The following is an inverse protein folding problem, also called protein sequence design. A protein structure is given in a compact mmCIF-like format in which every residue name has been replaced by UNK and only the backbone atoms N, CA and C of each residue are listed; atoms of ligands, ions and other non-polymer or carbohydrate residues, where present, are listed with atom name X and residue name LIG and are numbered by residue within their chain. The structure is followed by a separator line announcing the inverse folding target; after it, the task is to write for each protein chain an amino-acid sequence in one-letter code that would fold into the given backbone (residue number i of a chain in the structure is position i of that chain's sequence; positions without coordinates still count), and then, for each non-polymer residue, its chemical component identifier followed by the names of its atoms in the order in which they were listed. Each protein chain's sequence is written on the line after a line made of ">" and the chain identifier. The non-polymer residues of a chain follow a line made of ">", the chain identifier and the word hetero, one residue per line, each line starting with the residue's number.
data_IF_519444737832
#
_entry.id   IF_519444737832
#
_cell.length_a   1.000
_cell.length_b   1.000
_cell.length_c   1.000
_cell.angle_alpha   90.00
_cell.angle_beta   90.00
_cell.angle_gamma   90.00
#
_symmetry.space_group_name_H-M   'P 1'
#
loop_
_entity.id
_entity.type
_entity.pdbx_description
1 polymer ?
#
# COMPACT_ATOMS: atom_id res chain seq x y z
N UNK A 1 0.26 8.17 -15.28
CA UNK A 1 0.37 6.92 -15.01
C UNK A 1 -1.06 6.14 -15.93
N UNK A 2 -1.39 6.93 -16.84
CA UNK A 2 -2.48 6.57 -17.91
C UNK A 2 -1.67 5.35 -18.66
N UNK A 3 -2.18 3.94 -18.67
CA UNK A 3 -2.24 2.86 -19.09
C UNK A 3 -1.03 2.19 -17.76
N UNK A 4 -1.03 2.26 -16.98
CA UNK A 4 -0.22 1.13 -15.68
C UNK A 4 -1.03 0.74 -15.41
N UNK A 5 -1.02 -0.91 -15.22
CA UNK A 5 -1.92 -1.69 -14.14
C UNK A 5 -1.69 -1.37 -12.73
N UNK A 6 -2.63 -1.57 -11.76
CA UNK A 6 -2.50 -1.23 -10.74
C UNK A 6 -3.59 -2.06 -9.50
N UNK A 7 -2.72 -2.94 -8.93
CA UNK A 7 -3.19 -3.24 -7.62
C UNK A 7 -2.55 -3.09 -6.30
N UNK A 8 -4.07 -2.45 -5.67
CA UNK A 8 -3.85 -2.47 -4.36
C UNK A 8 -4.26 -3.33 -2.92
N UNK A 9 -3.75 -3.38 -1.80
CA UNK A 9 -4.14 -3.95 -1.34
C UNK A 9 -3.95 -3.22 0.25
N UNK A 10 -4.62 -3.14 0.91
CA UNK A 10 -4.33 -2.40 2.45
C UNK A 10 -4.45 -4.21 3.31
N UNK A 11 -3.51 -3.60 4.32
CA UNK A 11 -3.45 -4.79 5.61
C UNK A 11 -3.78 -4.26 6.75
N UNK A 12 -3.98 -5.08 7.07
CA UNK A 12 -4.97 -5.13 8.78
C UNK A 12 -4.51 -5.62 9.92
N UNK A 13 -4.42 -5.70 10.79
CA UNK A 13 -3.91 -6.51 12.24
C UNK A 13 -4.80 -7.66 12.42
N UNK A 14 -6.49 -7.65 12.09
CA UNK A 14 -6.76 -9.13 12.45
C UNK A 14 -6.80 -9.96 11.26
N UNK A 15 -5.93 -9.53 10.65
CA UNK A 15 -5.91 -10.07 9.42
C UNK A 15 -4.30 -10.77 9.64
N UNK A 16 -3.65 -10.79 10.17
CA UNK A 16 -2.30 -10.60 10.45
C UNK A 16 -1.59 -12.28 10.19
N UNK A 17 -3.02 -13.02 11.24
CA UNK A 17 -2.63 -14.59 10.97
C UNK A 17 -3.87 -15.31 9.73
N UNK A 18 -4.16 -14.56 9.17
CA UNK A 18 -4.81 -15.28 7.74
C UNK A 18 -3.86 -15.41 6.36
N UNK A 19 -3.47 -16.54 5.78
CA UNK A 19 -2.08 -16.41 5.22
C UNK A 19 -2.30 -16.04 4.15
N UNK A 20 -1.90 -15.20 3.31
CA UNK A 20 -1.84 -14.78 1.58
C UNK A 20 -3.19 -13.49 1.89
N UNK A 21 -3.66 -13.07 2.58
CA UNK A 21 -4.30 -11.81 2.98
C UNK A 21 -4.47 -10.94 1.60
N UNK A 22 -2.88 -10.20 2.24
CA UNK A 22 -2.96 -9.45 1.56
C UNK A 22 -2.53 -9.87 -0.24
N UNK A 23 -1.81 -11.01 -0.11
CA UNK A 23 -1.22 -11.68 -1.50
C UNK A 23 -2.38 -11.91 -2.20
N UNK A 24 -3.80 -12.14 -1.98
CA UNK A 24 -4.79 -12.81 -2.26
C UNK A 24 -5.44 -11.60 -2.95
N UNK A 25 -5.94 -10.33 -2.18
CA UNK A 25 -6.24 -9.31 -3.07
C UNK A 25 -5.87 -8.52 -3.88
N UNK A 26 -4.39 -8.64 -4.02
CA UNK A 26 -2.76 -7.84 -5.18
C UNK A 26 -3.63 -9.19 -6.07
N UNK A 27 -3.61 -10.06 -6.54
CA UNK A 27 -3.91 -11.24 -7.38
C UNK A 27 -5.29 -11.47 -7.98
N UNK A 28 -6.30 -10.98 -6.80
CA UNK A 28 -7.46 -10.89 -7.43
C UNK A 28 -7.79 -9.76 -8.26
N UNK A 29 -6.84 -8.42 -7.98
CA UNK A 29 -7.33 -7.24 -8.46
C UNK A 29 -6.23 -7.92 -10.39
N UNK A 30 -5.37 -8.34 -10.13
CA UNK A 30 -4.89 -8.84 -11.11
C UNK A 30 -5.59 -9.03 -12.02
N UNK A 31 -6.16 -10.24 -11.60
CA UNK A 31 -6.98 -11.36 -12.28
C UNK A 31 -8.00 -10.31 -12.92
N UNK A 32 -8.72 -9.82 -11.99
CA UNK A 32 -9.92 -8.83 -12.63
C UNK A 32 -9.73 -8.08 -13.63
N UNK A 33 -8.40 -7.19 -13.75
CA UNK A 33 -8.10 -6.44 -14.26
C UNK A 33 -7.56 -6.96 -15.59
N UNK A 34 -7.64 -8.25 -16.08
CA UNK A 34 -7.11 -9.06 -16.91
C UNK A 34 -5.51 -8.56 -17.68
N UNK A 35 -4.84 -8.31 -16.12
CA UNK A 35 -3.78 -7.50 -16.22
C UNK A 35 -2.57 -8.95 -16.66
N UNK A 36 -3.03 -10.04 -16.17
CA UNK A 36 -1.75 -11.25 -16.12
C UNK A 36 -2.26 -11.94 -16.96
N UNK A 37 -3.15 -11.98 -18.36
CA UNK A 37 -3.68 -12.68 -19.33
C UNK A 37 -2.32 -12.99 -20.38
N UNK A 38 -1.50 -12.37 -20.37
CA UNK A 38 0.08 -13.09 -21.09
C UNK A 38 1.21 -14.12 -19.91
N UNK A 39 0.67 -13.97 -18.79
CA UNK A 39 1.66 -14.88 -17.80
C UNK A 39 1.15 -16.29 -18.36
N UNK A 40 2.15 -16.82 -17.81
CA UNK A 40 2.60 -18.86 -17.71
C UNK A 40 0.89 -19.34 -17.62
N UNK A 41 0.43 -19.89 -18.08
CA UNK A 41 -0.18 -20.73 -17.34
C UNK A 41 0.07 -21.54 -16.22
N UNK A 42 1.06 -22.13 -16.06
CA UNK A 42 1.73 -22.99 -14.97
C UNK A 42 1.84 -22.04 -13.94
N UNK A 43 2.40 -20.65 -14.12
CA UNK A 43 2.26 -19.68 -12.65
C UNK A 43 0.65 -19.10 -12.67
N UNK A 44 0.03 -18.79 -13.54
CA UNK A 44 -1.29 -18.51 -12.96
C UNK A 44 -1.98 -19.46 -12.05
N UNK A 45 -1.78 -20.98 -12.22
CA UNK A 45 -2.07 -22.61 -11.61
C UNK A 45 -1.76 -22.15 -10.10
N UNK A 46 -0.54 -22.06 -10.04
CA UNK A 46 -0.14 -22.05 -8.45
C UNK A 46 -1.05 -20.46 -7.99
N UNK A 47 -1.14 -19.59 -8.48
CA UNK A 47 -1.62 -18.61 -7.89
C UNK A 47 -3.00 -18.74 -7.61
N UNK A 48 -3.66 -19.66 -8.42
CA UNK A 48 -5.04 -20.27 -8.31
C UNK A 48 -5.54 -20.86 -6.63
N UNK A 49 -4.69 -20.86 -5.94
CA UNK A 49 -4.32 -21.38 -4.61
C UNK A 49 -4.36 -20.32 -3.63
N UNK A 50 -4.42 -19.19 -3.63
CA UNK A 50 -4.53 -17.74 -3.33
C UNK A 50 -5.73 -16.80 -3.58
N UNK A 51 -6.03 -17.16 -4.47
CA UNK A 51 -7.36 -16.03 -5.52
C UNK A 51 -8.21 -16.85 -6.46
N UNK A 52 -9.10 -17.44 -6.33
CA UNK A 52 -9.99 -18.27 -7.09
C UNK A 52 -10.30 -17.32 -8.12
N UNK A 53 -10.38 -16.19 -8.28
CA UNK A 53 -10.65 -15.00 -9.35
C UNK A 53 -9.82 -15.31 -10.76
N UNK A 54 -8.47 -15.99 -10.32
CA UNK A 54 -8.01 -16.48 -11.72
C UNK A 54 -8.82 -17.57 -12.69
N UNK A 55 -9.51 -18.27 -11.89
CA UNK A 55 -10.15 -18.97 -12.45
C UNK A 55 -11.31 -18.48 -13.75
N UNK A 56 -11.99 -17.16 -12.28
CA UNK A 56 -12.84 -16.98 -13.68
C UNK A 56 -12.38 -16.24 -14.81
N UNK A 57 -11.62 -14.98 -14.43
CA UNK A 57 -10.66 -14.53 -15.67
C UNK A 57 -10.44 -15.03 -16.66
N UNK A 58 -9.63 -16.50 -16.37
CA UNK A 58 -8.67 -17.39 -17.14
C UNK A 58 -9.50 -19.31 -17.29
N UNK A 59 -10.23 -19.38 -17.92
CA UNK A 59 -10.89 -20.17 -17.67
C UNK A 59 -10.56 -21.68 -18.38
N UNK A 60 -9.22 -21.53 -18.44
CA UNK A 60 -8.38 -22.89 -19.06
C UNK A 60 -7.26 -22.61 -18.25
N UNK A 61 -6.52 -22.26 -17.06
CA UNK A 61 -5.65 -22.15 -16.41
C UNK A 61 -5.35 -24.02 -15.48
N UNK A 62 -4.37 -24.61 -15.79
CA UNK A 62 -4.69 -26.28 -15.25
C UNK A 62 -4.99 -26.26 -13.62
N UNK A 63 -4.85 -26.81 -13.19
CA UNK A 63 -4.66 -27.47 -11.57
C UNK A 63 -3.62 -27.42 -11.45
N UNK A 64 -3.52 -26.68 -10.09
CA UNK A 64 -2.06 -26.32 -9.35
C UNK A 64 -0.86 -28.32 -9.11
N UNK A 65 -0.22 -28.04 -9.43
CA UNK A 65 0.23 -29.34 -9.03
C UNK A 65 0.48 -29.75 -7.87
N UNK A 66 0.24 -30.22 -6.70
CA UNK A 66 0.03 -30.92 -5.20
C UNK A 66 1.87 -30.53 -5.49
N UNK A 67 2.18 -29.78 -3.88
CA UNK A 67 3.54 -29.69 -3.76
C UNK A 67 3.86 -30.57 -1.67
N UNK A 68 4.70 -30.70 -1.61
CA UNK A 68 4.96 -30.69 -0.52
C UNK A 68 4.57 -28.82 0.78
N UNK A 69 3.62 -28.77 1.28
CA UNK A 69 3.43 -27.77 2.12
C UNK A 69 4.52 -26.86 2.22
N UNK A 70 6.06 -26.89 2.71
CA UNK A 70 7.32 -26.25 2.56
C UNK A 70 7.22 -25.98 1.85
N UNK A 71 7.44 -26.49 0.28
CA UNK A 71 7.73 -25.73 -0.74
C UNK A 71 6.23 -25.03 -1.52
N UNK A 72 5.10 -25.02 -1.21
CA UNK A 72 3.95 -23.85 -1.10
C UNK A 72 4.34 -22.54 -1.61
N UNK A 73 5.22 -21.78 -0.35
CA UNK A 73 5.15 -20.08 -0.33
C UNK A 73 6.43 -19.88 -1.35
N UNK A 74 7.20 -20.88 -1.78
CA UNK A 74 8.31 -20.30 -2.95
C UNK A 74 7.75 -20.79 -4.27
N UNK A 75 7.46 -21.41 -4.33
CA UNK A 75 6.48 -21.77 -5.59
C UNK A 75 5.52 -20.39 -6.00
N UNK A 76 4.75 -19.59 -4.84
CA UNK A 76 3.71 -19.02 -4.96
C UNK A 76 4.26 -17.81 -5.38
N UNK A 77 5.88 -17.56 -4.67
CA UNK A 77 6.57 -16.35 -4.95
C UNK A 77 7.03 -16.47 -6.50
N UNK A 78 7.73 -17.42 -7.14
CA UNK A 78 8.23 -17.86 -8.49
C UNK A 78 7.12 -17.44 -9.19
N UNK A 79 5.74 -18.11 -8.90
CA UNK A 79 4.45 -17.44 -9.71
C UNK A 79 4.31 -16.31 -9.86
N UNK A 80 3.99 -15.30 -8.83
CA UNK A 80 3.83 -14.24 -8.54
C UNK A 80 4.54 -13.21 -9.24
N UNK A 81 6.16 -13.73 -8.93
CA UNK A 81 6.95 -12.79 -10.03
C UNK A 81 7.34 -12.95 -11.37
N UNK A 82 6.97 -14.22 -12.09
CA UNK A 82 6.73 -14.42 -13.45
C UNK A 82 5.36 -13.55 -13.94
N UNK A 83 4.30 -13.78 -13.31
CA UNK A 83 3.23 -13.39 -13.80
C UNK A 83 3.05 -11.42 -13.63
N UNK A 84 3.88 -11.19 -13.20
CA UNK A 84 3.89 -9.74 -12.62
C UNK A 84 4.42 -9.07 -13.78
N UNK A 85 6.39 -10.02 -13.59
CA UNK A 85 6.85 -10.23 -14.98
C UNK A 85 5.89 -9.66 -16.49
N UNK A 86 5.24 -10.67 -16.39
CA UNK A 86 4.78 -11.24 -17.74
C UNK A 86 3.80 -10.12 -18.17
N UNK A 87 2.70 -9.53 -17.48
CA UNK A 87 1.89 -8.06 -17.21
C UNK A 87 3.00 -7.03 -17.51
N UNK A 88 4.11 -7.09 -17.03
CA UNK A 88 5.03 -6.14 -17.12
C UNK A 88 5.70 -5.83 -18.48
N UNK A 89 5.47 -6.42 -18.85
CA UNK A 89 5.82 -6.46 -20.32
C UNK A 89 5.10 -5.80 -21.76
N UNK A 90 3.72 -5.99 -21.35
CA UNK A 90 2.51 -5.23 -21.69
C UNK A 90 2.07 -3.92 -21.55
N UNK A 91 2.61 -4.17 -20.33
CA UNK A 91 1.85 -2.61 -19.06
C UNK A 91 2.90 -2.23 -18.32
N UNK A 92 3.41 -1.49 -17.59
CA UNK A 92 4.19 -1.32 -16.42
C UNK A 92 2.83 -1.65 -15.01
N UNK A 93 3.26 -2.19 -14.27
CA UNK A 93 2.83 -2.77 -12.61
C UNK A 93 2.63 -2.19 -11.80
N UNK A 94 1.86 -1.55 -11.07
CA UNK A 94 2.27 -1.21 -9.91
C UNK A 94 1.56 -2.10 -8.36
N UNK A 95 2.19 -2.67 -7.68
CA UNK A 95 1.59 -3.23 -6.57
C UNK A 95 1.67 -2.10 -5.47
N UNK A 96 0.82 -2.07 -4.75
CA UNK A 96 0.58 -1.23 -3.74
C UNK A 96 0.01 -1.76 -2.28
N UNK A 97 0.82 -1.95 -1.08
CA UNK A 97 0.40 -2.51 -0.03
C UNK A 97 0.29 -1.44 1.23
N UNK A 98 -0.50 -0.96 1.47
CA UNK A 98 -1.03 -0.19 2.82
C UNK A 98 -0.80 -0.91 4.06
N UNK A 99 -0.10 -0.35 4.97
CA UNK A 99 0.13 -0.55 6.40
C UNK A 99 0.77 -1.65 6.33
N UNK A 100 1.51 -2.19 5.86
CA UNK A 100 2.58 -3.46 5.30
C UNK A 100 2.93 -3.64 6.82
N UNK A 101 2.99 -3.00 8.20
CA UNK A 101 3.70 -3.70 9.59
C UNK A 101 2.67 -4.34 9.98
N UNK A 102 1.14 -4.22 9.37
CA UNK A 102 -0.28 -5.00 10.04
C UNK A 102 -0.29 -6.48 9.22
N UNK A 103 0.45 -6.66 7.86
CA UNK A 103 0.36 -7.69 6.63
C UNK A 103 0.80 -9.01 7.57
N UNK A 104 0.17 -9.84 6.66
CA UNK A 104 -0.20 -11.11 7.46
C UNK A 104 1.41 -11.69 6.74
N UNK A 105 2.25 -12.69 7.75
CA UNK A 105 3.68 -12.88 7.37
C UNK A 105 3.77 -13.28 6.16
N UNK A 106 3.10 -14.38 5.81
CA UNK A 106 3.42 -15.11 4.52
C UNK A 106 3.19 -14.41 3.20
N UNK A 107 2.52 -13.78 3.09
CA UNK A 107 2.38 -12.40 1.79
C UNK A 107 3.79 -11.74 2.20
N UNK A 108 4.02 -11.10 3.37
CA UNK A 108 5.17 -10.48 2.98
C UNK A 108 6.18 -11.06 3.14
N UNK A 109 6.82 -12.49 3.71
CA UNK A 109 7.88 -13.02 2.96
C UNK A 109 8.12 -13.25 1.66
N UNK A 110 6.55 -13.70 0.91
CA UNK A 110 6.35 -13.52 -0.88
C UNK A 110 7.09 -12.38 -1.15
N UNK A 111 6.61 -11.53 -0.90
CA UNK A 111 6.89 -10.43 -1.77
C UNK A 111 8.02 -9.97 -1.45
N UNK A 112 8.39 -9.72 -0.47
CA UNK A 112 10.12 -9.80 0.12
C UNK A 112 10.90 -10.46 -0.93
N UNK A 113 10.71 -11.96 -1.17
CA UNK A 113 11.28 -12.73 -1.97
C UNK A 113 11.39 -11.75 -3.41
N UNK A 114 10.19 -11.68 -3.95
CA UNK A 114 10.00 -11.29 -5.26
C UNK A 114 10.91 -9.92 -5.40
N UNK A 115 10.48 -8.90 -4.05
CA UNK A 115 10.88 -7.87 -4.47
C UNK A 115 12.80 -7.63 -5.07
N UNK A 116 13.44 -8.54 -3.90
CA UNK A 116 15.09 -8.97 -4.69
C UNK A 116 15.22 -9.30 -6.16
N UNK A 117 14.03 -9.71 -6.86
CA UNK A 117 14.28 -9.99 -8.05
C UNK A 117 13.51 -8.76 -9.11
N UNK A 118 13.13 -8.17 -8.48
CA UNK A 118 12.54 -7.01 -9.28
C UNK A 118 13.35 -5.58 -9.88
N UNK A 119 14.53 -5.50 -9.64
CA UNK A 119 15.57 -4.39 -10.03
C UNK A 119 15.79 -4.37 -11.66
N UNK A 120 15.11 -5.28 -12.70
CA UNK A 120 15.67 -4.83 -13.86
C UNK A 120 13.77 -5.59 -14.60
N UNK A 121 13.34 -5.01 -13.64
CA UNK A 121 11.34 -5.09 -14.19
C UNK A 121 10.99 -3.74 -14.43
N UNK A 122 9.70 -3.48 -15.39
CA UNK A 122 8.69 -2.95 -14.56
C UNK A 122 7.62 -2.77 -13.94
N UNK A 123 8.16 -3.50 -12.96
CA UNK A 123 7.07 -3.41 -11.81
C UNK A 123 7.59 -2.28 -10.43
N UNK A 124 6.85 -1.58 -10.15
CA UNK A 124 6.68 -0.99 -8.94
C UNK A 124 6.10 -1.41 -7.76
N UNK A 125 6.99 -1.66 -6.82
CA UNK A 125 6.02 -2.15 -5.65
C UNK A 125 6.30 -0.74 -4.47
N UNK A 126 5.00 -0.15 -4.30
CA UNK A 126 4.80 0.39 -3.26
C UNK A 126 4.65 -0.07 -1.89
N UNK A 127 4.89 0.01 -0.84
CA UNK A 127 4.88 -0.06 0.75
C UNK A 127 4.82 1.28 1.96
N UNK A 128 3.36 1.09 2.49
CA UNK A 128 3.30 2.21 3.21
C UNK A 128 3.29 1.21 4.34
N UNK A 129 3.71 2.32 5.64
CA UNK A 129 3.76 1.60 6.99
C UNK A 129 4.59 2.73 7.93
N UNK A 130 4.09 2.12 9.50
CA UNK A 130 4.95 3.36 10.33
C UNK A 130 5.51 2.64 10.59
N UNK A 131 6.72 3.74 11.07
CA UNK A 131 8.41 3.22 11.59
C UNK A 131 8.26 2.47 12.91
N UNK A 132 7.79 2.94 13.63
CA UNK A 132 7.50 2.68 15.14
C UNK A 132 6.78 1.08 15.50
N UNK A 133 6.05 0.75 14.49
CA UNK A 133 5.32 -0.76 14.93
C UNK A 133 5.95 -1.71 13.37
N UNK A 134 6.46 -0.99 12.29
CA UNK A 134 7.82 -1.68 11.53
C UNK A 134 8.45 -2.86 12.38
N UNK A 135 9.67 -2.46 13.61
CA UNK A 135 10.24 -2.52 14.20
C UNK A 135 9.83 -3.72 15.05
N UNK A 136 8.34 -3.65 15.16
CA UNK A 136 7.63 -4.41 16.08
C UNK A 136 7.19 -5.77 15.67
N UNK A 137 7.13 -5.92 14.04
CA UNK A 137 6.62 -7.18 13.39
C UNK A 137 7.99 -7.45 12.55
N UNK A 138 8.40 -8.92 13.06
CA UNK A 138 9.45 -9.57 11.91
C UNK A 138 9.49 -9.38 10.30
N UNK A 139 9.03 -10.11 9.57
CA UNK A 139 8.59 -10.02 8.06
C UNK A 139 8.82 -8.46 7.45
N UNK A 140 8.04 -7.78 8.20
CA UNK A 140 7.79 -6.66 7.67
C UNK A 140 9.08 -5.93 7.91
N UNK A 141 9.40 -5.81 9.07
CA UNK A 141 11.06 -5.41 9.80
C UNK A 141 12.41 -5.87 8.52
N UNK A 142 12.58 -7.46 8.57
CA UNK A 142 12.64 -8.12 7.33
C UNK A 142 13.22 -7.16 6.16
N UNK A 143 11.73 -7.30 5.46
CA UNK A 143 11.71 -6.81 4.58
C UNK A 143 12.13 -5.14 4.09
N UNK A 144 11.54 -4.51 4.77
CA UNK A 144 12.59 -3.18 5.01
C UNK A 144 13.53 -2.71 5.22
N UNK A 145 14.27 -3.67 5.61
CA UNK A 145 15.82 -3.31 6.43
C UNK A 145 16.57 -4.43 5.59
N UNK A 146 16.18 -5.55 4.26
CA UNK A 146 16.82 -5.80 3.42
C UNK A 146 17.83 -4.86 2.45
N UNK A 147 19.20 -4.90 3.26
CA UNK A 147 20.27 -4.04 2.40
C UNK A 147 20.47 -4.71 0.97
N UNK A 148 20.42 -5.98 0.44
CA UNK A 148 20.60 -7.10 -0.86
C UNK A 148 19.65 -6.46 -1.81
N UNK A 149 18.30 -5.90 -1.37
CA UNK A 149 17.57 -4.49 -2.37
C UNK A 149 17.73 -3.29 -2.60
N UNK A 150 18.79 -3.61 -3.50
CA UNK A 150 19.76 -2.21 -4.18
C UNK A 150 18.33 -1.23 -4.54
N UNK A 151 17.03 -1.47 -5.05
CA UNK A 151 16.58 -1.08 -5.34
C UNK A 151 15.43 -0.13 -4.85
N UNK A 152 15.13 -1.05 -3.29
CA UNK A 152 14.78 -0.72 -2.25
C UNK A 152 15.07 0.65 -1.97
N UNK A 153 13.84 2.33 -1.70
CA UNK A 153 14.22 2.85 -1.33
C UNK A 153 12.65 3.69 -0.11
N UNK A 154 13.12 3.63 1.49
CA UNK A 154 12.71 4.19 2.11
C UNK A 154 12.70 5.92 1.68
N UNK A 155 11.37 6.28 1.90
CA UNK A 155 11.01 7.47 2.21
C UNK A 155 10.17 7.82 3.35
N UNK A 156 11.23 8.22 4.31
CA UNK A 156 10.62 9.00 5.58
C UNK A 156 9.56 10.55 5.30
N UNK A 157 7.86 10.22 5.97
CA UNK A 157 7.24 11.27 5.67
C UNK A 157 6.85 11.88 7.00
N UNK A 158 7.88 13.14 6.99
CA UNK A 158 7.80 14.24 8.66
C UNK A 158 6.09 14.84 8.29
N UNK A 159 6.38 15.90 9.34
CA UNK A 159 4.95 16.88 9.49
C UNK A 159 5.82 17.65 8.21
N UNK A 160 4.44 18.73 7.97
CA UNK A 160 3.94 19.31 6.97
C UNK A 160 5.36 20.71 7.66
N UNK A 161 6.01 21.25 6.40
CA UNK A 161 6.62 22.61 7.16
C UNK A 161 5.58 23.72 6.75
N UNK A 162 6.36 24.51 7.86
CA UNK A 162 5.08 25.91 7.75
C UNK A 162 4.47 26.38 7.30
N UNK A 163 4.91 26.76 5.69
CA UNK A 163 4.67 27.18 4.59
C UNK A 163 3.32 26.17 3.71
N UNK A 164 3.81 24.74 3.87
CA UNK A 164 2.99 23.80 3.55
C UNK A 164 1.67 23.41 4.56
N UNK A 165 2.07 23.66 5.44
CA UNK A 165 0.60 23.72 6.51
C UNK A 165 -0.26 25.27 6.29
N UNK A 166 0.41 25.87 6.17
CA UNK A 166 -0.24 27.63 5.89
C UNK A 166 -1.22 27.21 4.37
N UNK A 167 -0.45 26.35 3.47
CA UNK A 167 -0.89 26.28 2.30
C UNK A 167 -2.17 24.97 2.40
N UNK A 168 -2.15 23.90 3.10
CA UNK A 168 -3.35 23.03 3.33
C UNK A 168 -4.12 23.91 4.02
N UNK A 169 -4.00 25.10 4.95
CA UNK A 169 -5.08 25.60 5.68
C UNK A 169 -6.45 26.13 4.69
N UNK A 170 -5.45 26.94 4.08
CA UNK A 170 -5.70 28.00 2.84
C UNK A 170 -6.81 27.03 2.07
N UNK A 171 -5.93 26.40 1.41
CA UNK A 171 -6.81 25.18 0.54
C UNK A 171 -8.07 24.95 0.61
N UNK A 172 -8.19 24.07 2.08
CA UNK A 172 -9.05 23.38 2.79
C UNK A 172 -10.32 24.43 3.28
N UNK A 173 -9.69 25.81 3.34
CA UNK A 173 -10.39 26.90 3.86
C UNK A 173 -11.67 26.84 2.71
N UNK A 174 -10.84 27.44 1.81
CA UNK A 174 -10.83 27.39 0.27
C UNK A 174 -12.53 26.47 -0.34
N UNK A 175 -11.47 25.54 -0.13
CA UNK A 175 -12.71 24.34 -0.75
C UNK A 175 -13.89 24.22 0.23
N UNK A 176 -14.50 24.80 1.40
CA UNK A 176 -15.30 24.59 2.14
C UNK A 176 -16.20 25.88 1.66
N UNK A 177 -15.70 27.21 1.11
CA UNK A 177 -16.38 28.20 0.82
C UNK A 177 -16.20 29.28 1.81
N UNK A 178 -14.99 28.98 2.65
CA UNK A 178 -14.89 29.98 3.96
C UNK A 178 -13.50 31.22 3.40
N UNK A 179 -13.24 32.37 3.57
CA UNK A 179 -12.92 32.97 3.71
C UNK A 179 -12.38 33.33 5.06
N UNK A 180 -10.74 33.98 5.00
CA UNK A 180 -9.71 34.36 6.38
C UNK A 180 -9.44 33.49 7.26
N UNK A 181 -9.61 31.72 7.42
CA UNK A 181 -8.74 31.39 8.49
C UNK A 181 -7.85 31.99 9.48
N UNK A 182 -7.92 31.60 10.45
CA UNK A 182 -7.10 32.05 11.72
C UNK A 182 -5.76 30.94 11.68
N UNK A 183 -5.37 30.89 9.96
CA UNK A 183 -4.06 30.23 9.88
C UNK A 183 -2.75 30.43 10.59
N UNK A 184 -2.42 31.22 11.40
CA UNK A 184 -1.11 31.04 12.18
C UNK A 184 -1.72 29.83 13.54
N UNK A 185 -2.68 30.32 13.68
CA UNK A 185 -3.15 29.85 14.89
C UNK A 185 -3.62 28.21 14.89
N UNK A 186 -4.36 27.51 13.40
CA UNK A 186 -4.23 26.16 13.40
C UNK A 186 -3.41 25.45 13.20
N UNK A 187 -1.87 25.88 12.31
CA UNK A 187 -0.80 26.02 12.33
C UNK A 187 -0.26 25.64 13.24
N UNK A 188 -0.09 26.35 14.56
CA UNK A 188 0.87 26.47 15.71
C UNK A 188 -0.17 25.00 16.61
N UNK A 189 -1.09 25.47 16.64
CA UNK A 189 -2.17 23.57 17.62
C UNK A 189 -1.95 22.56 16.96
N UNK A 190 -1.89 22.59 15.65
CA UNK A 190 -1.68 21.25 14.69
C UNK A 190 0.00 20.97 14.54
N UNK A 191 0.88 21.55 15.05
CA UNK A 191 2.08 20.84 15.03
C UNK A 191 2.49 20.40 13.64
N UNK A 192 2.18 20.86 12.31
CA UNK A 192 2.39 20.23 10.83
C UNK A 192 1.74 18.79 10.61
N UNK A 193 1.13 18.20 11.33
CA UNK A 193 0.50 17.39 11.40
C UNK A 193 -0.86 17.26 10.34
N UNK A 194 -1.02 16.50 8.74
CA UNK A 194 -1.94 17.26 8.19
C UNK A 194 -3.23 16.35 8.74
N UNK A 195 -3.45 15.57 9.02
CA UNK A 195 -4.98 15.08 9.95
C UNK A 195 -5.26 16.18 11.16
N UNK A 196 -4.49 16.27 11.66
CA UNK A 196 -4.52 17.95 12.99
C UNK A 196 -5.37 18.90 11.89
N UNK A 197 -5.00 19.40 11.17
CA UNK A 197 -5.00 20.49 10.06
C UNK A 197 -6.29 20.60 9.16
N UNK A 198 -6.80 19.46 9.09
CA UNK A 198 -7.54 18.95 8.24
C UNK A 198 -8.96 18.80 9.27
N UNK A 199 -8.91 18.41 10.57
CA UNK A 199 -10.02 17.95 11.68
C UNK A 199 -9.99 19.60 11.47
N UNK A 200 -9.05 20.66 12.18
CA UNK A 200 -9.38 21.79 13.07
C UNK A 200 -9.65 22.50 11.87
N UNK A 201 -9.27 22.88 10.49
CA UNK A 201 -9.75 23.81 9.87
C UNK A 201 -11.21 23.55 9.31
N UNK A 202 -11.70 22.08 9.59
CA UNK A 202 -13.16 21.80 9.31
C UNK A 202 -13.77 22.10 9.87
N UNK A 203 -13.45 21.76 11.32
CA UNK A 203 -14.06 22.38 12.51
C UNK A 203 -14.66 24.55 12.61
N UNK A 204 -13.40 24.64 12.79
CA UNK A 204 -13.78 26.32 11.98
C UNK A 204 -14.44 26.74 11.42
N UNK A 205 -14.37 26.05 10.04
CA UNK A 205 -14.94 26.28 9.03
C UNK A 205 -16.79 25.92 9.23
N UNK A 206 -17.08 24.82 10.45
CA UNK A 206 -18.38 24.90 10.76
C UNK A 206 -18.91 25.88 11.54
N UNK A 207 -18.07 26.29 12.41
CA UNK A 207 -18.16 26.65 13.87
C UNK A 207 -17.47 27.84 14.13
N UNK A 208 -17.01 28.47 13.23
CA UNK A 208 -16.86 29.75 13.14
C UNK A 208 -15.90 30.11 14.63
N UNK A 209 -16.75 31.40 14.94
CA UNK A 209 -16.24 31.67 16.53
C UNK A 209 -16.63 30.84 17.75
N UNK A 210 -17.26 30.05 18.03
CA UNK A 210 -17.54 28.86 18.47
C UNK A 210 -16.99 28.20 18.53
N UNK A 211 -15.40 27.71 17.76
CA UNK A 211 -14.96 26.48 17.64
C UNK A 211 -13.96 26.37 18.63
N UNK A 212 -13.78 24.93 18.60
CA UNK A 212 -12.84 24.50 19.92
C UNK A 212 -11.26 24.93 19.30
N UNK A 213 -10.87 25.92 18.87
CA UNK A 213 -9.81 26.21 18.18
C UNK A 213 -9.52 27.21 19.55
N UNK A 214 -10.15 27.85 20.39
CA UNK A 214 -9.97 28.86 21.00
C UNK A 214 -9.85 28.34 22.47
N UNK A 215 -10.23 27.36 22.61
CA UNK A 215 -10.18 26.25 24.02
C UNK A 215 -8.61 25.31 23.62
N UNK A 216 -8.20 25.03 22.62
CA UNK A 216 -6.91 24.50 22.83
C UNK A 216 -5.81 25.13 23.17
N UNK A 217 -6.18 26.76 22.84
CA UNK A 217 -5.20 27.33 23.71
C UNK A 217 -4.60 27.87 24.93
N UNK A 218 -5.75 26.70 25.73
CA UNK A 218 -5.42 27.04 27.05
C UNK A 218 -4.83 26.37 27.70
N UNK A 219 -4.18 24.95 26.95
CA UNK A 219 -3.57 23.76 27.30
C UNK A 219 -2.14 23.75 26.99
#
# INVERSE_FOLDING_TARGET
>A
MEGAVVARAQAYDAERELPFAVLGELVKQLATQRAIGSADPEALSELTRISSEILKAFPGVPKPVEWSPELMPLRIADALFKTVTAAAADSPVMLVVDDIHAADNASTAILHSVARKLGDTRVLLVLTGRTSELRLSSAPWAFASDQAITTLRTLELGILPGEATEELVRRLTRTMGKSDPPVERIAQVCGGNPLAIELITREWANHGSASLLHDLEAL
#
